data_IF_756358386997
#
_entry.id   IF_756358386997
#
_cell.length_a   1.000
_cell.length_b   1.000
_cell.length_c   1.000
_cell.angle_alpha   90.00
_cell.angle_beta   90.00
_cell.angle_gamma   90.00
#
_symmetry.space_group_name_H-M   'P 1'
#
loop_
_entity.id
_entity.type
_entity.pdbx_description
1 polymer ?
#
# COMPACT_ATOMS: atom_id res chain seq x y z
N UNK A 1 -33.97 52.26 -16.98
CA UNK A 1 -33.72 50.91 -15.72
C UNK A 1 -32.98 49.82 -16.35
N UNK A 2 -31.64 50.05 -16.52
CA UNK A 2 -30.87 49.94 -15.18
C UNK A 2 -30.61 49.12 -14.95
N UNK A 3 -30.04 48.06 -14.54
CA UNK A 3 -29.51 46.86 -14.08
C UNK A 3 -28.29 46.15 -14.44
N UNK A 4 -27.01 46.61 -14.44
CA UNK A 4 -25.93 46.33 -15.00
C UNK A 4 -25.41 45.79 -13.87
N UNK A 5 -25.40 44.15 -13.57
CA UNK A 5 -24.72 43.63 -12.33
C UNK A 5 -23.08 43.05 -12.96
N UNK A 6 -22.22 43.57 -12.29
CA UNK A 6 -20.76 42.95 -12.35
C UNK A 6 -19.76 41.92 -11.71
N UNK A 7 -19.18 41.78 -12.97
CA UNK A 7 -18.30 40.48 -12.29
C UNK A 7 -18.22 40.08 -10.85
N UNK A 8 -18.06 38.92 -10.84
CA UNK A 8 -17.05 38.53 -9.57
C UNK A 8 -16.36 37.17 -10.36
N UNK A 9 -15.18 37.53 -10.39
CA UNK A 9 -13.97 36.07 -11.06
C UNK A 9 -14.40 35.16 -10.19
N UNK A 10 -14.64 33.75 -10.38
CA UNK A 10 -14.36 33.23 -10.10
C UNK A 10 -12.43 32.50 -9.23
N UNK A 11 -12.68 32.07 -8.19
CA UNK A 11 -11.37 32.53 -7.21
C UNK A 11 -10.28 31.07 -7.90
N UNK A 12 -9.09 31.59 -8.14
CA UNK A 12 -8.74 30.23 -8.82
C UNK A 12 -7.64 29.84 -7.32
N UNK A 13 -8.55 28.39 -7.31
CA UNK A 13 -8.03 27.89 -6.58
C UNK A 13 -6.43 27.24 -6.76
N UNK A 14 -5.44 28.13 -5.98
CA UNK A 14 -4.11 28.17 -6.01
C UNK A 14 -3.88 26.57 -5.04
N UNK A 15 -2.97 25.68 -5.86
CA UNK A 15 -2.86 24.59 -5.26
C UNK A 15 -2.17 24.49 -4.10
N UNK A 16 -2.17 24.01 -3.10
CA UNK A 16 -1.61 23.76 -2.21
C UNK A 16 -0.85 22.40 -2.42
N UNK A 17 0.67 23.06 -3.06
CA UNK A 17 1.52 21.95 -2.53
C UNK A 17 2.22 21.82 -1.66
N UNK A 18 1.97 20.58 -1.11
CA UNK A 18 2.13 20.05 0.74
C UNK A 18 4.06 19.99 0.36
N UNK A 19 4.60 20.73 0.58
CA UNK A 19 6.39 20.75 0.41
C UNK A 19 6.69 19.81 1.74
N UNK A 20 7.23 18.52 1.52
CA UNK A 20 7.19 17.79 2.81
C UNK A 20 8.76 18.13 2.55
N UNK A 21 9.24 19.20 3.23
CA UNK A 21 10.71 19.69 3.50
C UNK A 21 11.28 18.45 4.51
N UNK A 22 11.82 17.62 3.87
CA UNK A 22 13.54 17.05 4.34
C UNK A 22 14.23 17.59 5.09
N UNK A 23 13.92 18.17 6.58
CA UNK A 23 14.89 17.99 7.30
C UNK A 23 15.80 17.25 7.67
N UNK A 24 16.96 16.76 7.31
CA UNK A 24 18.10 15.70 7.40
C UNK A 24 18.94 16.91 8.91
N UNK A 25 18.35 16.51 9.81
CA UNK A 25 19.20 16.92 11.13
C UNK A 25 19.99 15.57 11.50
N UNK A 26 21.41 15.68 11.54
CA UNK A 26 22.27 14.51 12.12
C UNK A 26 21.69 14.39 13.45
N UNK A 27 21.37 13.19 13.69
CA UNK A 27 21.45 12.84 15.40
C UNK A 27 22.53 11.44 15.07
N UNK A 28 23.45 11.90 15.34
CA UNK A 28 24.61 10.48 15.75
C UNK A 28 24.29 9.87 16.98
N UNK A 29 22.64 8.94 16.54
CA UNK A 29 22.64 7.87 17.95
C UNK A 29 22.88 6.74 17.82
N UNK A 30 23.55 6.28 18.44
CA UNK A 30 24.24 5.26 19.03
C UNK A 30 24.53 3.90 18.25
N UNK A 31 25.72 3.39 17.93
CA UNK A 31 25.88 1.94 17.33
C UNK A 31 25.06 1.03 17.42
N UNK A 32 23.50 1.16 18.01
CA UNK A 32 22.81 -0.24 18.09
C UNK A 32 23.18 -0.59 16.74
N UNK A 33 23.79 -2.07 16.40
CA UNK A 33 23.17 -2.51 14.87
C UNK A 33 22.11 -2.59 14.62
N UNK A 34 21.84 -1.74 13.14
CA UNK A 34 20.56 -1.54 12.79
C UNK A 34 19.52 -2.49 12.79
N UNK A 35 20.07 -4.11 12.58
CA UNK A 35 19.47 -4.80 12.10
C UNK A 35 19.44 -5.12 11.00
N UNK A 36 18.80 -5.95 10.44
CA UNK A 36 17.83 -6.37 9.02
C UNK A 36 17.08 -5.48 8.87
N UNK A 37 16.92 -4.88 7.89
CA UNK A 37 16.06 -4.24 7.24
C UNK A 37 14.82 -4.81 6.53
N UNK A 38 12.92 -4.96 7.25
CA UNK A 38 12.48 -5.41 7.24
C UNK A 38 11.26 -4.57 6.79
N UNK A 39 10.66 -4.47 5.02
CA UNK A 39 9.93 -3.78 4.41
C UNK A 39 8.48 -4.55 4.56
N UNK A 40 7.63 -3.78 4.21
CA UNK A 40 6.09 -4.04 3.74
C UNK A 40 5.70 -3.54 2.53
N UNK A 41 6.84 -3.14 1.72
CA UNK A 41 7.11 -3.82 0.13
C UNK A 41 8.55 -4.35 -0.36
N UNK A 42 8.18 -5.09 -1.83
CA UNK A 42 7.27 -4.76 -2.63
C UNK A 42 6.03 -5.50 -3.05
N UNK A 43 5.46 -6.77 -2.01
CA UNK A 43 4.55 -7.02 -2.31
C UNK A 43 3.51 -6.86 -1.09
N UNK A 44 2.42 -7.88 -1.20
CA UNK A 44 0.94 -7.37 -0.45
C UNK A 44 1.17 -8.09 0.39
N UNK A 45 1.88 -8.94 0.80
CA UNK A 45 2.44 -9.24 2.22
C UNK A 45 3.12 -8.73 3.25
N UNK A 46 1.93 -8.55 4.12
CA UNK A 46 2.56 -7.54 5.30
C UNK A 46 3.37 -8.76 6.36
N UNK A 47 4.41 -7.81 6.68
CA UNK A 47 5.54 -8.14 7.53
C UNK A 47 5.05 -8.49 9.14
N UNK A 48 5.36 -9.70 9.88
CA UNK A 48 5.02 -9.78 11.32
C UNK A 48 6.11 -9.62 12.29
N UNK A 49 6.76 -8.54 11.78
CA UNK A 49 7.51 -7.45 12.27
C UNK A 49 7.38 -5.97 12.48
N UNK A 50 7.42 -5.96 13.53
CA UNK A 50 7.26 -4.41 14.55
C UNK A 50 8.58 -3.83 13.85
N UNK A 51 8.88 -2.21 13.59
CA UNK A 51 9.77 -1.43 13.40
C UNK A 51 10.09 -1.27 15.06
N UNK A 52 11.57 -1.27 15.18
CA UNK A 52 11.87 -1.46 16.76
C UNK A 52 11.74 0.41 17.35
N UNK A 53 11.50 0.39 18.39
CA UNK A 53 11.85 1.74 18.96
C UNK A 53 12.68 2.66 19.11
N UNK A 54 12.37 3.79 19.10
CA UNK A 54 13.99 4.82 18.49
C UNK A 54 13.96 4.87 17.15
N UNK A 55 13.45 3.89 16.38
CA UNK A 55 13.30 4.09 14.67
C UNK A 55 11.76 4.29 13.56
N UNK A 56 12.06 4.99 12.85
CA UNK A 56 11.25 5.05 12.08
C UNK A 56 11.39 4.49 10.32
N UNK A 57 10.33 4.07 10.03
CA UNK A 57 10.52 3.43 8.38
C UNK A 57 9.75 4.29 7.43
N UNK A 58 10.22 4.88 6.06
CA UNK A 58 9.35 5.39 5.22
C UNK A 58 9.73 4.76 3.90
N UNK A 59 8.45 4.13 3.60
CA UNK A 59 8.43 2.97 2.67
C UNK A 59 7.38 4.14 1.18
N UNK A 60 8.08 4.59 0.18
CA UNK A 60 8.06 5.57 -1.07
C UNK A 60 7.18 4.23 -2.22
N UNK A 61 6.34 4.62 -2.93
CA UNK A 61 6.20 3.93 -3.69
C UNK A 61 5.39 4.67 -5.01
N UNK A 62 5.97 3.95 -6.55
CA UNK A 62 5.35 4.09 -7.64
C UNK A 62 4.45 3.36 -8.18
N UNK A 63 3.25 3.22 -8.33
CA UNK A 63 2.53 1.82 -9.23
C UNK A 63 1.99 2.41 -10.39
N UNK A 64 2.20 1.49 -11.99
CA UNK A 64 1.30 1.85 -12.70
C UNK A 64 0.29 0.08 -12.62
N UNK A 65 -1.15 0.19 -13.05
CA UNK A 65 -1.85 -0.32 -13.68
C UNK A 65 -2.54 -0.13 -14.57
N UNK A 66 -2.60 -1.32 -15.03
CA UNK A 66 -3.86 -1.37 -16.36
C UNK A 66 -4.98 -2.41 -16.23
N UNK A 67 -6.39 -1.93 -16.18
CA UNK A 67 -7.65 -2.86 -15.91
C UNK A 67 -8.31 -3.16 -17.02
N UNK A 68 -8.54 -4.25 -17.68
CA UNK A 68 -9.79 -4.27 -18.98
C UNK A 68 -10.32 -4.80 -18.67
N UNK A 69 -12.06 -4.12 -19.17
CA UNK A 69 -13.24 -5.03 -18.73
C UNK A 69 -14.66 -4.59 -19.87
N UNK A 70 -14.89 -5.80 -20.65
CA UNK A 70 -15.95 -5.38 -21.54
C UNK A 70 -15.15 -4.52 -22.86
N UNK A 71 -13.98 -4.32 -23.34
CA UNK A 71 -13.31 -3.17 -24.04
C UNK A 71 -13.17 -1.99 -23.36
N UNK A 72 -13.57 -1.48 -22.62
CA UNK A 72 -13.14 -0.57 -21.92
C UNK A 72 -11.89 -0.31 -21.06
N UNK A 73 -10.81 0.38 -21.08
CA UNK A 73 -9.51 0.19 -20.43
C UNK A 73 -9.16 1.06 -19.41
N UNK A 74 -9.09 1.04 -18.26
CA UNK A 74 -8.62 2.27 -17.08
C UNK A 74 -7.14 1.71 -16.95
N UNK A 75 -6.45 2.81 -17.21
CA UNK A 75 -4.99 2.59 -16.56
C UNK A 75 -4.75 4.13 -15.71
N UNK A 76 -3.95 3.44 -15.20
CA UNK A 76 -3.66 4.33 -13.68
C UNK A 76 -2.52 4.87 -13.06
N UNK A 77 -2.19 5.44 -12.45
CA UNK A 77 -0.60 6.15 -12.33
C UNK A 77 -1.29 6.39 -10.53
N UNK A 78 -0.36 5.77 -9.68
CA UNK A 78 -0.49 6.25 -8.51
C UNK A 78 1.24 6.63 -8.09
N UNK A 79 1.39 7.82 -7.06
CA UNK A 79 2.60 8.28 -7.06
C UNK A 79 2.21 9.69 -5.88
N UNK A 80 3.58 9.87 -4.75
CA UNK A 80 4.10 8.52 -4.15
C UNK A 80 3.20 7.78 -3.39
N UNK A 81 2.79 6.99 -3.71
CA UNK A 81 2.13 5.87 -2.38
C UNK A 81 3.06 6.14 -1.35
N UNK A 82 2.72 6.19 -0.15
CA UNK A 82 3.31 6.57 1.16
C UNK A 82 3.04 5.88 2.26
N UNK A 83 4.24 4.87 3.02
CA UNK A 83 3.74 4.05 4.24
C UNK A 83 4.78 4.70 5.27
N UNK A 84 4.64 5.36 6.37
CA UNK A 84 5.43 5.53 7.54
C UNK A 84 4.98 4.89 8.43
N UNK A 85 6.41 4.10 9.41
CA UNK A 85 6.14 3.08 10.18
C UNK A 85 6.82 3.32 11.04
N UNK A 86 6.27 3.33 12.65
CA UNK A 86 6.72 4.35 13.81
C UNK A 86 7.20 3.07 14.68
N UNK A 87 8.08 2.94 15.12
CA UNK A 87 8.29 2.41 16.52
C UNK A 87 8.02 2.85 17.67
N UNK A 88 6.65 2.53 18.19
CA UNK A 88 6.19 3.09 19.55
C UNK A 88 6.96 2.50 20.49
N UNK A 89 6.75 1.02 20.57
CA UNK A 89 7.11 0.33 21.60
C UNK A 89 7.94 -1.15 21.22
N UNK A 90 8.33 -1.96 22.09
CA UNK A 90 9.27 -3.37 21.64
C UNK A 90 8.38 -4.27 20.47
N UNK A 91 6.84 -4.24 20.63
CA UNK A 91 5.87 -4.88 20.18
C UNK A 91 5.17 -4.76 19.56
N UNK A 92 5.00 -2.86 19.32
CA UNK A 92 3.51 -2.25 18.64
C UNK A 92 4.61 -1.17 17.88
N UNK A 93 4.12 -1.25 16.90
CA UNK A 93 4.49 0.07 15.53
C UNK A 93 2.76 0.51 15.07
N UNK A 94 3.24 1.97 15.02
CA UNK A 94 2.36 2.72 14.58
C UNK A 94 2.48 3.03 13.01
N UNK A 95 0.97 3.19 12.29
CA UNK A 95 1.12 3.47 10.98
C UNK A 95 0.50 4.51 10.18
N UNK A 96 0.97 4.97 9.16
CA UNK A 96 0.40 6.09 8.23
C UNK A 96 0.23 6.18 7.15
N UNK A 97 0.03 5.62 6.73
CA UNK A 97 -0.27 5.53 4.81
C UNK A 97 -0.93 6.55 4.19
N UNK A 98 -0.38 6.76 2.67
CA UNK A 98 -0.78 7.70 1.93
C UNK A 98 -1.44 7.12 0.68
N UNK A 99 -2.39 7.33 0.06
CA UNK A 99 -2.51 6.45 -1.73
C UNK A 99 -2.22 7.51 -3.03
N UNK A 100 -1.18 8.77 -2.61
CA UNK A 100 -0.61 9.00 -3.22
C UNK A 100 -1.30 10.07 -4.15
N UNK A 101 -1.13 10.79 -4.81
CA UNK A 101 -1.26 11.51 -5.97
C UNK A 101 -1.72 10.17 -7.25
N UNK A 102 -2.94 10.45 -7.35
CA UNK A 102 -3.48 9.49 -8.36
C UNK A 102 -3.96 10.10 -9.82
N UNK A 103 -3.50 9.69 -11.17
CA UNK A 103 -4.07 9.76 -12.22
C UNK A 103 -4.78 8.11 -12.82
N UNK A 104 -6.34 8.29 -13.53
CA UNK A 104 -6.94 7.71 -14.17
C UNK A 104 -6.98 7.74 -15.57
N UNK A 105 -7.09 7.02 -16.94
CA UNK A 105 -7.20 7.24 -17.60
C UNK A 105 -8.37 6.09 -18.33
N UNK A 106 -9.43 6.56 -18.58
CA UNK A 106 -10.45 5.08 -19.22
C UNK A 106 -10.24 5.79 -20.43
N UNK A 107 -10.54 4.75 -21.74
CA UNK A 107 -10.70 4.44 -23.00
C UNK A 107 -11.84 3.45 -23.18
N UNK A 108 -12.64 4.17 -23.63
CA UNK A 108 -14.15 3.34 -24.18
C UNK A 108 -14.40 3.96 -25.40
N UNK A 109 -15.11 2.95 -26.69
CA UNK A 109 -15.42 2.99 -27.60
C UNK A 109 -14.90 4.40 -28.43
N UNK A 110 -13.40 4.51 -28.40
CA UNK A 110 -12.52 5.10 -29.26
C UNK A 110 -12.71 6.94 -28.51
N UNK A 111 -13.13 7.12 -27.33
CA UNK A 111 -13.23 8.37 -26.31
C UNK A 111 -11.89 7.80 -25.43
N UNK A 112 -11.34 8.90 -24.88
CA UNK A 112 -10.51 9.14 -23.91
C UNK A 112 -10.56 10.10 -22.77
N UNK A 113 -10.83 9.59 -21.43
CA UNK A 113 -11.04 10.77 -20.45
C UNK A 113 -10.29 10.37 -19.72
N UNK A 114 -9.48 11.18 -18.68
CA UNK A 114 -8.13 11.69 -17.73
C UNK A 114 -8.92 12.21 -16.63
N UNK A 115 -8.96 11.38 -15.08
CA UNK A 115 -9.33 12.46 -13.98
C UNK A 115 -7.96 12.07 -13.40
N UNK A 116 -7.44 12.95 -12.67
CA UNK A 116 -6.64 13.21 -11.58
C UNK A 116 -7.11 13.58 -10.09
N UNK A 117 -6.49 13.08 -9.23
CA UNK A 117 -6.50 13.93 -7.88
C UNK A 117 -5.85 12.86 -6.73
N UNK A 118 -6.34 13.17 -5.36
CA UNK A 118 -5.55 12.96 -4.29
C UNK A 118 -6.02 11.35 -3.68
N UNK A 119 -5.45 10.73 -3.64
CA UNK A 119 -6.00 9.61 -2.93
C UNK A 119 -6.09 9.35 -1.05
N UNK A 120 -6.55 8.57 -0.53
CA UNK A 120 -7.01 8.32 0.87
C UNK A 120 -5.60 8.25 1.78
N UNK A 121 -5.71 8.69 2.74
CA UNK A 121 -5.01 8.67 4.18
C UNK A 121 -5.57 7.49 5.03
N UNK A 122 -4.34 6.28 5.52
CA UNK A 122 -4.54 5.44 6.28
C UNK A 122 -3.71 5.93 7.37
N UNK A 123 -4.84 5.04 8.72
CA UNK A 123 -4.37 5.06 9.94
C UNK A 123 -4.37 3.63 10.53
N UNK A 124 -2.63 2.90 11.07
CA UNK A 124 -3.14 2.04 12.05
C UNK A 124 -2.30 1.15 12.79
N UNK A 125 -2.47 0.46 13.60
CA UNK A 125 -1.06 0.09 14.03
C UNK A 125 -0.40 -1.49 13.48
N UNK A 126 0.76 -2.01 13.96
CA UNK A 126 1.19 -3.55 13.71
C UNK A 126 1.53 -3.93 15.10
N UNK A 127 0.69 -5.12 16.12
CA UNK A 127 1.31 -5.19 17.36
C UNK A 127 1.49 -6.98 17.27
N UNK A 128 2.74 -7.08 17.37
CA UNK A 128 3.70 -8.50 17.38
C UNK A 128 3.16 -9.30 18.78
N UNK A 129 2.52 -10.44 18.24
CA UNK A 129 1.92 -11.29 19.26
C UNK A 129 2.80 -12.59 19.43
N UNK A 130 3.87 -12.92 18.11
CA UNK A 130 4.53 -13.67 18.79
C UNK A 130 6.06 -13.50 17.76
N UNK A 131 7.11 -13.48 18.43
CA UNK A 131 8.44 -13.32 17.59
C UNK A 131 8.53 -15.30 17.27
N UNK A 132 9.27 -14.95 15.72
CA UNK A 132 9.46 -16.18 15.44
C UNK A 132 10.55 -16.49 16.14
N UNK A 133 11.02 -18.04 15.98
CA UNK A 133 12.27 -18.49 16.42
C UNK A 133 12.47 -19.80 15.61
N UNK A 134 13.05 -20.44 15.31
CA UNK A 134 13.47 -21.47 14.38
C UNK A 134 12.58 -21.65 13.75
N UNK A 135 11.50 -22.64 13.74
CA UNK A 135 10.66 -23.53 13.58
C UNK A 135 9.36 -22.28 13.83
N UNK A 136 8.76 -22.17 14.68
CA UNK A 136 7.91 -21.56 15.15
C UNK A 136 7.75 -19.80 14.51
N UNK A 137 6.41 -19.82 13.86
CA UNK A 137 6.13 -18.23 13.27
C UNK A 137 5.91 -17.33 14.26
N UNK A 138 6.78 -16.00 13.79
CA UNK A 138 6.70 -14.57 14.01
C UNK A 138 5.05 -14.57 13.65
N UNK A 139 4.35 -13.31 14.42
CA UNK A 139 2.59 -13.38 14.06
C UNK A 139 2.34 -12.04 14.88
N UNK A 140 1.49 -11.51 14.09
CA UNK A 140 1.59 -9.63 14.33
C UNK A 140 0.11 -10.33 14.24
N UNK A 141 -0.38 -8.85 14.10
CA UNK A 141 -2.32 -8.62 14.41
C UNK A 141 -2.02 -6.74 13.44
N UNK A 142 -2.17 -6.96 12.83
CA UNK A 142 -2.18 -5.42 12.16
C UNK A 142 -3.83 -4.75 12.26
N UNK A 143 -4.45 -3.88 12.49
CA UNK A 143 -5.80 -3.29 12.12
C UNK A 143 -5.30 -1.41 11.51
N UNK A 144 -6.00 -1.68 10.83
CA UNK A 144 -6.14 -0.15 9.79
C UNK A 144 -7.40 0.50 9.50
N UNK A 145 -7.15 1.68 9.41
CA UNK A 145 -8.22 2.35 8.85
C UNK A 145 -8.27 3.06 7.85
N UNK A 146 -8.98 3.18 6.65
CA UNK A 146 -8.74 3.99 5.39
C UNK A 146 -9.73 5.42 5.63
N UNK A 147 -9.29 6.55 5.73
CA UNK A 147 -9.93 7.62 6.19
C UNK A 147 -10.15 8.57 4.83
N UNK A 148 -11.93 8.82 4.21
CA UNK A 148 -12.10 9.66 3.67
C UNK A 148 -11.76 11.32 3.49
N UNK A 149 -10.56 10.96 2.90
CA UNK A 149 -9.39 12.55 3.46
C UNK A 149 -9.46 13.05 1.70
N UNK A 150 -9.31 11.89 0.70
CA UNK A 150 -8.93 12.48 -1.21
C UNK A 150 -10.21 13.28 -1.41
N UNK A 151 -9.98 13.31 -2.68
CA UNK A 151 -10.49 14.16 -3.55
C UNK A 151 -11.68 13.48 -4.23
N UNK A 152 -12.59 14.02 -4.71
CA UNK A 152 -14.28 13.70 -5.33
C UNK A 152 -13.34 12.62 -6.35
N UNK A 153 -14.26 11.26 -6.37
CA UNK A 153 -13.70 10.61 -6.89
C UNK A 153 -12.17 9.84 -6.99
N UNK A 154 -11.84 9.90 -5.69
CA UNK A 154 -10.33 8.98 -5.35
C UNK A 154 -10.78 8.96 -3.99
N UNK A 155 -11.79 9.63 -3.18
CA UNK A 155 -12.25 8.89 -1.36
C UNK A 155 -12.80 7.81 -1.52
N UNK A 156 -12.95 7.17 -1.09
CA UNK A 156 -13.87 6.08 -0.32
C UNK A 156 -14.73 7.03 0.42
N UNK A 157 -16.41 6.62 -0.05
CA UNK A 157 -16.94 7.60 0.81
C UNK A 157 -17.47 7.38 2.28
N UNK A 158 -16.74 6.24 2.85
CA UNK A 158 -16.61 5.70 4.66
C UNK A 158 -15.32 5.16 4.60
N UNK A 159 -15.58 5.61 6.61
CA UNK A 159 -14.38 4.92 6.64
C UNK A 159 -13.99 3.61 6.34
N UNK A 160 -13.12 3.07 5.87
CA UNK A 160 -12.99 1.52 5.57
C UNK A 160 -11.93 0.40 6.63
N UNK A 161 -12.50 -0.03 7.35
CA UNK A 161 -11.54 -1.13 8.20
C UNK A 161 -10.54 -2.18 7.31
N UNK A 162 -9.77 -2.22 8.29
CA UNK A 162 -8.83 -3.70 7.64
C UNK A 162 -8.28 -4.80 9.00
N UNK A 163 -8.62 -5.44 9.35
CA UNK A 163 -8.22 -6.08 10.44
C UNK A 163 -6.96 -7.86 9.65
N UNK A 164 -5.55 -7.56 9.81
CA UNK A 164 -4.85 -8.65 8.98
C UNK A 164 -4.24 -9.10 10.14
N UNK A 165 -4.46 -10.87 9.88
CA UNK A 165 -3.51 -11.43 11.02
C UNK A 165 -1.98 -11.85 10.10
N UNK A 166 -0.80 -11.33 10.70
CA UNK A 166 0.13 -11.64 9.90
C UNK A 166 1.19 -12.71 10.61
N UNK A 167 1.61 -13.89 9.54
CA UNK A 167 3.05 -14.32 10.10
C UNK A 167 3.69 -15.10 9.28
N UNK A 168 5.01 -15.13 9.58
CA UNK A 168 5.79 -15.36 8.70
C UNK A 168 6.72 -16.49 9.49
N UNK A 169 7.65 -17.62 8.58
CA UNK A 169 8.99 -18.47 8.67
C UNK A 169 10.34 -18.12 8.21
N UNK A 170 11.00 -18.39 8.82
CA UNK A 170 12.38 -18.73 8.05
C UNK A 170 12.41 -19.78 8.02
N UNK A 171 12.35 -20.45 6.36
CA UNK A 171 12.25 -22.02 5.93
C UNK A 171 13.72 -22.59 6.05
N UNK A 172 14.66 -21.38 5.29
CA UNK A 172 16.25 -21.84 6.01
C UNK A 172 16.60 -20.60 5.56
N UNK A 173 18.28 -20.00 5.98
CA UNK A 173 19.03 -19.20 5.74
C UNK A 173 18.50 -17.90 4.61
N UNK A 174 18.05 -19.28 3.73
CA UNK A 174 17.74 -17.27 2.05
C UNK A 174 16.57 -17.92 2.18
N UNK A 175 15.57 -18.65 2.43
CA UNK A 175 14.53 -18.99 1.80
C UNK A 175 13.29 -18.54 3.29
N UNK A 176 12.53 -17.47 3.30
CA UNK A 176 10.90 -17.07 4.01
C UNK A 176 9.99 -17.42 3.35
N UNK A 177 9.22 -17.75 4.40
CA UNK A 177 6.80 -17.44 3.74
C UNK A 177 6.59 -16.47 4.54
N UNK A 178 6.10 -15.49 3.97
CA UNK A 178 5.13 -14.51 4.99
C UNK A 178 3.73 -14.88 4.08
N UNK A 179 2.77 -15.10 4.93
CA UNK A 179 1.19 -15.20 4.52
C UNK A 179 0.72 -14.45 6.07
N UNK A 180 -0.39 -13.87 5.15
CA UNK A 180 -1.59 -12.92 5.97
C UNK A 180 -2.86 -13.25 5.48
N UNK A 181 -3.89 -13.51 6.13
CA UNK A 181 -5.62 -13.28 6.23
C UNK A 181 -6.21 -12.62 7.15
N UNK A 182 -7.49 -11.95 6.96
CA UNK A 182 -8.31 -11.30 7.47
C UNK A 182 -9.08 -10.21 7.05
N UNK A 183 -10.28 -9.81 7.32
CA UNK A 183 -11.42 -8.83 6.78
C UNK A 183 -10.86 -7.72 6.37
N UNK A 184 -11.04 -7.23 5.19
CA UNK A 184 -10.87 -5.94 4.66
C UNK A 184 -11.98 -5.31 4.72
N UNK A 185 -12.77 -4.28 4.47
CA UNK A 185 -14.35 -3.20 4.00
C UNK A 185 -13.58 -2.57 3.18
N UNK A 186 -14.02 -2.24 2.08
CA UNK A 186 -13.99 -1.27 1.10
C UNK A 186 -15.53 -0.64 0.76
N UNK A 187 -15.93 0.62 0.73
CA UNK A 187 -16.53 1.07 0.21
C UNK A 187 -16.94 1.85 -0.58
N UNK A 188 -17.86 2.14 -1.62
CA UNK A 188 -18.23 2.49 -2.96
C UNK A 188 -19.67 3.15 -3.29
N UNK A 189 -19.37 3.84 -4.20
CA UNK A 189 -20.60 4.54 -4.58
C UNK A 189 -21.15 3.54 -5.63
N UNK A 190 -22.15 3.29 -5.68
CA UNK A 190 -22.80 2.74 -6.88
C UNK A 190 -23.85 2.92 -8.00
N UNK A 191 -24.38 2.46 -8.78
CA UNK A 191 -25.20 3.05 -10.12
C UNK A 191 -26.15 3.31 -9.35
N UNK A 192 -26.62 4.76 -9.35
CA UNK A 192 -27.57 5.38 -8.61
C UNK A 192 -26.88 6.29 -7.14
N UNK A 193 -26.08 6.08 -7.09
CA UNK A 193 -25.97 7.28 -5.85
C UNK A 193 -25.52 6.99 -4.40
N UNK A 194 -26.13 5.57 -4.27
CA UNK A 194 -26.04 5.48 -2.84
C UNK A 194 -24.55 4.53 -2.57
N UNK A 195 -24.15 4.77 -1.46
CA UNK A 195 -23.17 4.15 -0.81
C UNK A 195 -23.38 2.31 0.01
N UNK A 196 -22.24 1.96 -1.28
CA UNK A 196 -22.08 0.33 -0.17
C UNK A 196 -20.81 -0.08 0.32
N UNK A 197 -21.16 -1.11 1.39
CA UNK A 197 -20.12 -0.97 1.66
C UNK A 197 -19.83 -2.58 1.34
N UNK A 198 -18.68 -3.45 1.01
CA UNK A 198 -18.26 -4.96 0.62
C UNK A 198 -17.43 -5.42 1.90
N UNK A 199 -17.80 -6.45 2.34
CA UNK A 199 -16.67 -7.39 3.29
C UNK A 199 -16.06 -8.16 2.29
N UNK A 200 -14.91 -8.39 2.45
CA UNK A 200 -14.19 -9.41 2.09
C UNK A 200 -12.91 -10.14 2.94
N UNK A 201 -12.43 -11.82 2.27
CA UNK A 201 -11.52 -11.94 3.56
C UNK A 201 -10.23 -12.09 2.33
N UNK A 202 -9.27 -10.82 2.41
CA UNK A 202 -7.90 -10.98 2.17
C UNK A 202 -7.39 -11.87 2.82
N UNK A 203 -6.48 -12.43 1.44
CA UNK A 203 -5.30 -13.07 2.34
C UNK A 203 -4.24 -13.19 1.04
N UNK A 204 -2.43 -13.31 1.54
CA UNK A 204 -1.66 -13.03 0.87
C UNK A 204 -0.67 -14.15 1.44
N UNK A 205 0.57 -14.75 0.35
CA UNK A 205 1.30 -16.05 0.55
C UNK A 205 2.50 -15.57 -0.28
N UNK A 206 3.70 -15.07 0.08
CA UNK A 206 4.87 -14.82 -0.17
C UNK A 206 5.80 -15.55 0.04
N UNK A 207 6.52 -15.94 -1.25
CA UNK A 207 7.99 -16.70 -0.79
C UNK A 207 8.80 -15.87 -1.26
N UNK A 208 9.80 -15.22 -0.45
CA UNK A 208 11.02 -14.67 -0.31
C UNK A 208 12.66 -15.52 -0.19
N UNK A 209 13.12 -15.42 -1.44
CA UNK A 209 14.58 -15.65 -1.68
C UNK A 209 15.81 -14.88 -1.57
N UNK A 210 16.78 -15.08 -0.67
CA UNK A 210 17.99 -14.57 -0.79
C UNK A 210 18.68 -14.92 -1.77
N UNK A 211 18.50 -14.37 -2.82
CA UNK A 211 19.57 -14.30 -3.97
C UNK A 211 21.56 -13.81 -3.69
N UNK A 212 21.61 -12.91 -2.79
CA UNK A 212 22.94 -12.55 -2.25
C UNK A 212 22.57 -11.79 -1.50
N UNK A 213 23.63 -11.42 -0.19
CA UNK A 213 22.90 -10.42 0.71
C UNK A 213 22.96 -9.77 0.61
N UNK A 214 22.72 -8.60 -0.96
CA UNK A 214 21.86 -7.31 -0.62
C UNK A 214 20.64 -7.29 -2.10
N UNK A 215 20.69 -8.97 -2.27
CA UNK A 215 19.90 -9.25 -3.24
C UNK A 215 18.51 -10.05 -3.48
N UNK A 216 17.50 -9.71 -3.10
CA UNK A 216 16.14 -10.46 -3.27
C UNK A 216 15.70 -10.50 -4.12
N UNK A 217 14.22 -11.89 -4.05
CA UNK A 217 13.47 -11.88 -4.96
C UNK A 217 12.40 -12.41 -4.24
N UNK A 218 11.39 -12.34 -4.79
CA UNK A 218 10.09 -12.90 -4.21
C UNK A 218 9.11 -13.16 -5.12
N UNK A 219 8.13 -14.44 -5.03
CA UNK A 219 6.47 -14.61 -5.47
C UNK A 219 5.30 -14.80 -5.04
N UNK A 220 4.83 -14.02 -5.16
CA UNK A 220 3.30 -14.13 -4.00
C UNK A 220 2.00 -14.25 -5.31
N UNK A 221 1.37 -14.98 -4.00
CA UNK A 221 -0.43 -15.00 -4.49
C UNK A 221 -0.81 -14.69 -3.55
N UNK A 222 -1.63 -14.06 -3.82
CA UNK A 222 -2.36 -12.64 -3.01
C UNK A 222 -3.89 -12.41 -3.72
N UNK A 223 -5.18 -12.42 -2.72
CA UNK A 223 -6.31 -11.87 -3.07
C UNK A 223 -7.62 -12.16 -2.40
N UNK A 224 -8.68 -12.12 -2.84
CA UNK A 224 -9.78 -11.36 -1.55
C UNK A 224 -10.92 -12.79 -2.09
N UNK A 225 -11.80 -13.53 -0.85
CA UNK A 225 -12.79 -13.73 -1.03
C UNK A 225 -14.09 -12.82 -0.80
N UNK A 226 -14.90 -12.73 -1.53
CA UNK A 226 -16.33 -11.62 -1.59
C UNK A 226 -16.54 -12.77 -0.76
N UNK A 227 -17.37 -12.00 0.77
CA UNK A 227 -18.08 -12.11 1.71
C UNK A 227 -19.59 -11.36 1.48
N UNK A 228 -19.40 -10.45 0.89
CA UNK A 228 -20.89 -9.70 0.45
C UNK A 228 -21.41 -10.18 -1.10
N UNK A 229 -22.48 -10.26 -1.01
CA UNK A 229 -23.52 -10.35 -2.28
C UNK A 229 -22.80 -9.59 -3.06
N UNK A 230 -22.85 -9.88 -4.58
CA UNK A 230 -22.69 -8.69 -5.43
C UNK A 230 -21.01 -8.85 -5.76
N UNK A 231 -20.63 -8.87 -4.68
CA UNK A 231 -18.65 -9.21 -5.20
C UNK A 231 -17.96 -10.75 -5.32
N UNK A 232 -17.09 -10.37 -6.54
CA UNK A 232 -16.31 -11.54 -6.61
C UNK A 232 -14.94 -11.49 -6.24
N UNK A 233 -14.87 -12.83 -6.21
CA UNK A 233 -13.01 -13.48 -5.76
C UNK A 233 -12.30 -13.16 -6.72
N UNK A 234 -11.27 -12.10 -6.31
CA UNK A 234 -9.85 -12.01 -7.31
C UNK A 234 -9.13 -12.57 -6.26
N UNK A 235 -8.53 -13.38 -7.50
CA UNK A 235 -7.00 -13.56 -7.29
C UNK A 235 -5.92 -13.21 -7.93
N UNK A 236 -4.44 -13.45 -7.48
CA UNK A 236 -3.28 -12.32 -8.33
C UNK A 236 -2.55 -12.88 -7.94
N UNK A 237 -1.21 -13.07 -9.17
CA UNK A 237 -0.24 -13.34 -8.42
C UNK A 237 1.18 -12.01 -9.50
N UNK A 238 1.98 -12.36 -8.15
CA UNK A 238 3.18 -11.03 -8.50
C UNK A 238 4.58 -11.29 -7.86
N UNK A 239 5.60 -10.89 -8.41
CA UNK A 239 6.47 -10.93 -7.96
C UNK A 239 7.85 -10.05 -8.52
N UNK A 240 8.68 -9.80 -7.89
CA UNK A 240 9.98 -8.97 -7.84
C UNK A 240 11.17 -9.00 -7.34
N UNK A 241 11.83 -8.03 -7.07
CA UNK A 241 13.16 -7.73 -6.67
C UNK A 241 13.78 -6.67 -5.59
N UNK A 242 14.18 -6.67 -4.76
CA UNK A 242 14.57 -5.90 -3.87
C UNK A 242 16.27 -5.64 -3.97
N UNK A 243 16.92 -4.52 -3.67
CA UNK A 243 18.35 -4.40 -3.38
C UNK A 243 18.38 -3.34 -2.39
N UNK A 244 19.12 -3.98 -1.65
CA UNK A 244 19.76 -3.18 0.05
C UNK A 244 20.95 -2.38 -0.49
N UNK A 245 20.76 -1.17 -1.08
CA UNK A 245 21.54 -0.06 -1.11
C UNK A 245 22.54 -0.08 0.21
N UNK A 246 21.89 0.16 1.06
CA UNK A 246 22.83 0.50 2.64
C UNK A 246 21.37 -0.06 3.77
N UNK A 247 22.29 -0.65 4.83
CA UNK A 247 21.90 -1.57 5.79
C UNK A 247 20.42 -1.27 6.53
N UNK A 248 20.15 0.23 5.83
CA UNK A 248 18.93 1.41 5.89
C UNK A 248 17.94 1.48 4.93
N UNK A 249 18.41 1.30 3.66
CA UNK A 249 18.08 2.16 2.34
C UNK A 249 17.64 0.63 0.82
N UNK A 250 16.63 0.11 0.89
CA UNK A 250 16.49 -0.83 0.03
C UNK A 250 15.26 -0.54 -1.01
N UNK A 251 15.93 -0.45 -2.68
CA UNK A 251 15.34 -0.48 -3.66
C UNK A 251 14.07 -1.77 -4.27
N UNK A 252 13.20 -1.09 -4.64
CA UNK A 252 12.54 -2.73 -4.78
C UNK A 252 11.64 -1.87 -6.42
N UNK A 253 11.43 -3.45 -7.14
CA UNK A 253 10.71 -3.28 -8.42
C UNK A 253 9.75 -4.52 -8.56
N UNK A 254 8.85 -4.27 -8.72
CA UNK A 254 7.66 -5.65 -8.80
C UNK A 254 6.74 -5.57 -10.20
N UNK A 255 6.34 -6.76 -10.38
CA UNK A 255 4.62 -6.96 -11.36
C UNK A 255 4.34 -8.00 -10.52
N UNK A 256 3.17 -7.61 -11.29
CA UNK A 256 1.65 -8.79 -11.29
C UNK A 256 0.78 -8.61 -12.25
N UNK A 257 0.09 -9.78 -11.97
CA UNK A 257 -1.26 -10.18 -12.43
C UNK A 257 -2.41 -10.03 -11.77
N UNK A 258 -3.67 -10.42 -12.40
CA UNK A 258 -4.73 -11.14 -11.62
C UNK A 258 -5.69 -11.89 -12.54
N UNK A 259 -5.54 -13.32 -11.85
CA UNK A 259 -5.72 -13.94 -12.20
C UNK A 259 -7.08 -14.88 -12.70
N UNK A 260 -8.19 -14.35 -11.62
CA UNK A 260 -9.73 -14.19 -11.96
C UNK A 260 -10.26 -13.25 -11.74
N UNK A 261 -11.86 -13.21 -11.81
CA UNK A 261 -12.74 -12.21 -12.71
C UNK A 261 -12.75 -11.01 -13.20
N UNK A 262 -12.49 -12.34 -14.41
CA UNK A 262 -12.63 -11.49 -15.71
C UNK A 262 -12.41 -10.62 -16.57
N UNK A 263 -11.40 -9.84 -15.91
CA UNK A 263 -10.75 -8.81 -16.44
C UNK A 263 -9.21 -8.65 -16.53
N UNK A 264 -8.71 -8.62 -17.60
CA UNK A 264 -7.46 -8.67 -17.73
C UNK A 264 -6.37 -7.16 -16.82
N UNK A 265 -5.83 -7.45 -15.98
CA UNK A 265 -5.52 -6.44 -15.25
C UNK A 265 -4.19 -6.94 -14.85
N UNK A 266 -2.76 -5.85 -15.18
CA UNK A 266 -1.82 -6.03 -14.54
C UNK A 266 -1.18 -4.87 -13.48
N UNK A 267 0.30 -5.01 -12.93
CA UNK A 267 0.48 -3.93 -12.67
C UNK A 267 2.30 -3.80 -12.72
N UNK A 268 2.73 -2.85 -12.43
CA UNK A 268 4.52 -2.70 -12.45
C UNK A 268 4.60 -1.45 -11.18
N UNK A 269 5.27 -2.15 -10.50
CA UNK A 269 5.92 -1.36 -9.22
C UNK A 269 7.24 -0.89 -9.11
N UNK A 270 7.48 0.16 -8.51
CA UNK A 270 9.33 0.17 -8.25
C UNK A 270 9.04 1.31 -6.62
N UNK A 271 9.74 1.31 -5.73
CA UNK A 271 9.93 2.00 -4.33
C UNK A 271 11.08 1.72 -4.14
N UNK A 272 11.21 3.08 -2.94
CA UNK A 272 12.40 2.91 -2.18
C UNK A 272 11.72 2.70 -0.48
N UNK A 273 12.68 1.99 0.29
CA UNK A 273 11.91 2.68 1.61
C UNK A 273 13.63 2.48 2.40
N UNK A 274 13.62 3.27 3.23
CA UNK A 274 14.53 4.10 4.13
C UNK A 274 13.94 4.19 5.80
N UNK A 275 15.20 3.30 6.83
CA UNK A 275 14.74 3.34 7.66
C UNK A 275 15.61 4.71 8.37
N UNK A 276 15.38 5.18 9.68
CA UNK A 276 16.36 6.46 10.29
C UNK A 276 16.19 6.43 11.73
N UNK A 277 16.88 6.61 12.46
CA UNK A 277 16.61 6.82 14.14
C UNK A 277 15.94 8.28 14.33
N UNK A 278 14.98 7.84 15.14
CA UNK A 278 13.96 9.04 15.62
C UNK A 278 15.00 9.91 16.75
#
# INVERSE_FOLDING_TARGET
MSSRTALLPAASQRGLVLAVGLALCGAVAEAQTLGPLITDRPDQTESASAVRPGFAQLELGWTLSQHEDGGVTVRSHAVPQALARIGVARRLEARLGFSGWQRMQTRDAGDTRSVAGVGDLDVGFKYMLARGVGLRPGIALLAGLTLPTGQEGFATPRVDPVLLLAAAHELTERVGVGYNVGPSWSSEIVQGGDEETLVDLSYSVALGLSLHDRVGAFVESFGSFALSTGSASRHSLDGGFTLLVRDNLQLDVSSGLTLTGGVDSWFVGAGVALRVPR
#
